data_IF_674277561240
#
_entry.id   IF_674277561240
#
_cell.length_a   1.000
_cell.length_b   1.000
_cell.length_c   1.000
_cell.angle_alpha   90.00
_cell.angle_beta   90.00
_cell.angle_gamma   90.00
#
_symmetry.space_group_name_H-M   'P 1'
#
loop_
_entity.id
_entity.type
_entity.pdbx_description
1 polymer ?
#
# COMPACT_ATOMS: atom_id res chain seq x y z
N UNK A 1 0.53 8.17 -10.00
CA UNK A 1 0.97 6.81 -10.14
C UNK A 1 0.61 5.92 -11.17
N UNK A 2 0.09 6.19 -12.13
CA UNK A 2 -0.53 5.89 -13.46
C UNK A 2 -1.24 4.19 -12.96
N UNK A 3 -0.83 3.27 -14.52
CA UNK A 3 -1.53 2.05 -14.18
C UNK A 3 0.14 1.29 -13.21
N UNK A 4 0.89 1.71 -12.40
CA UNK A 4 1.79 0.59 -12.07
C UNK A 4 1.24 -0.47 -11.21
N UNK A 5 2.18 -1.03 -11.01
CA UNK A 5 1.79 -2.73 -10.46
C UNK A 5 2.11 -2.63 -9.39
N UNK A 6 1.21 -3.14 -7.74
CA UNK A 6 1.27 -2.92 -6.74
C UNK A 6 2.43 -3.02 -6.21
N UNK A 7 3.51 -3.71 -6.84
CA UNK A 7 4.80 -4.26 -6.52
C UNK A 7 5.24 -3.43 -6.48
N UNK A 8 5.30 -1.99 -7.33
CA UNK A 8 6.07 -0.70 -7.46
C UNK A 8 6.05 -0.30 -5.99
N UNK A 9 5.45 -0.34 -5.24
CA UNK A 9 5.23 0.68 -3.71
C UNK A 9 6.64 -0.30 -3.30
N UNK A 10 6.75 0.77 -2.28
CA UNK A 10 7.76 0.54 -1.54
C UNK A 10 7.44 -0.37 -0.28
N UNK A 11 7.86 -1.29 -0.35
CA UNK A 11 7.77 -2.31 1.21
C UNK A 11 6.59 -3.60 0.31
N UNK A 12 6.50 -3.41 -0.79
CA UNK A 12 5.55 -4.28 -1.31
C UNK A 12 6.87 -5.33 -1.78
N UNK A 13 6.91 -6.64 -1.92
CA UNK A 13 7.78 -7.51 -2.35
C UNK A 13 7.03 -8.26 -3.59
N UNK A 14 7.40 -9.21 -4.38
CA UNK A 14 6.78 -10.32 -5.04
C UNK A 14 5.55 -11.09 -4.10
N UNK A 15 5.74 -11.52 -3.12
CA UNK A 15 5.27 -12.46 -2.08
C UNK A 15 3.87 -11.39 -1.74
N UNK A 16 4.00 -10.04 -1.16
CA UNK A 16 2.91 -9.53 -0.47
C UNK A 16 1.97 -8.56 -1.56
N UNK A 17 2.79 -8.37 -3.15
CA UNK A 17 2.16 -7.82 -4.08
C UNK A 17 0.88 -8.80 -5.06
N UNK A 18 1.60 -10.03 -5.00
CA UNK A 18 0.55 -11.39 -5.15
C UNK A 18 -0.51 -11.32 -4.39
N UNK A 19 -0.34 -11.33 -3.03
CA UNK A 19 -1.59 -11.92 -2.62
C UNK A 19 -2.45 -10.47 -2.37
N UNK A 20 -2.31 -9.09 -2.24
CA UNK A 20 -2.80 -7.87 -2.66
C UNK A 20 -3.63 -8.14 -4.08
N UNK A 21 -3.16 -8.43 -5.04
CA UNK A 21 -3.21 -9.15 -6.33
C UNK A 21 -4.82 -9.51 -6.18
N UNK A 22 -4.51 -10.98 -5.59
CA UNK A 22 -5.58 -12.09 -5.31
C UNK A 22 -6.31 -11.29 -4.50
N UNK A 23 -6.59 -9.94 -4.09
CA UNK A 23 -7.56 -9.51 -3.49
C UNK A 23 -8.09 -8.39 -4.05
N UNK A 24 -7.54 -8.24 -5.12
CA UNK A 24 -7.75 -7.17 -6.48
C UNK A 24 -7.16 -5.82 -6.66
N UNK A 25 -6.34 -5.79 -5.24
CA UNK A 25 -5.24 -4.77 -5.36
C UNK A 25 -3.91 -5.11 -6.13
N UNK A 26 -4.43 -5.34 -7.59
CA UNK A 26 -3.26 -5.54 -8.41
C UNK A 26 -2.36 -3.87 -9.11
N UNK A 27 -2.52 -3.02 -9.07
CA UNK A 27 -2.39 -1.66 -8.83
C UNK A 27 -2.37 -1.15 -7.98
N UNK A 28 -1.01 -0.26 -7.98
CA UNK A 28 -0.41 1.17 -7.21
C UNK A 28 -2.18 2.13 -6.77
N UNK A 29 -2.61 2.08 -7.69
CA UNK A 29 -3.75 2.96 -7.24
C UNK A 29 -4.78 2.70 -6.44
N UNK A 30 -4.70 1.42 -6.74
CA UNK A 30 -6.16 0.93 -5.66
C UNK A 30 -5.62 0.83 -4.33
N UNK A 31 -4.58 0.69 -3.85
CA UNK A 31 -3.86 0.64 -2.47
C UNK A 31 -3.58 2.05 -2.27
N UNK A 32 -3.54 2.66 -3.03
CA UNK A 32 -3.78 4.86 -2.13
C UNK A 32 -5.17 4.62 -2.43
N UNK A 33 -5.82 4.15 -2.96
CA UNK A 33 -7.49 3.89 -2.44
C UNK A 33 -8.07 3.52 -1.24
N UNK A 34 -7.60 2.70 -0.98
CA UNK A 34 -7.34 2.09 0.60
C UNK A 34 -7.16 3.10 1.32
N UNK A 35 -5.49 3.46 0.90
CA UNK A 35 -5.00 4.33 1.81
C UNK A 35 -5.74 5.83 2.41
N UNK A 36 -6.33 6.32 1.54
CA UNK A 36 -8.09 7.26 1.71
C UNK A 36 -8.59 7.31 1.82
N UNK A 37 -9.40 6.03 1.76
CA UNK A 37 -10.29 5.35 2.64
C UNK A 37 -9.63 5.96 4.27
N UNK A 38 -8.68 4.98 4.25
CA UNK A 38 -8.39 5.41 5.89
C UNK A 38 -7.99 6.80 6.40
N UNK A 39 -8.05 7.70 5.31
CA UNK A 39 -7.45 9.22 5.98
C UNK A 39 -6.11 9.33 5.99
N UNK A 40 -5.47 8.85 5.46
CA UNK A 40 -3.71 8.55 5.36
C UNK A 40 -3.96 8.37 6.70
N UNK A 41 -4.71 7.78 7.86
CA UNK A 41 -3.91 7.05 8.96
C UNK A 41 -2.88 6.22 9.20
N UNK A 42 -1.84 6.44 9.70
CA UNK A 42 -0.89 5.21 9.78
C UNK A 42 -0.99 3.96 10.46
N UNK A 43 -1.83 3.98 11.43
CA UNK A 43 -1.64 2.91 12.60
C UNK A 43 -3.02 2.47 11.84
N UNK A 44 -3.75 2.58 11.28
CA UNK A 44 -4.84 2.15 10.69
C UNK A 44 -4.72 1.23 9.61
N UNK A 45 -3.84 2.34 8.58
CA UNK A 45 -3.22 1.48 7.27
C UNK A 45 -2.24 0.14 7.69
N UNK A 46 -1.64 0.58 8.61
CA UNK A 46 -0.89 -0.81 8.59
C UNK A 46 -0.88 -1.74 9.24
N UNK A 47 -2.14 -1.37 10.00
CA UNK A 47 -2.64 -3.32 10.88
C UNK A 47 -3.71 -3.48 9.32
N UNK A 48 -4.50 -2.77 8.51
CA UNK A 48 -5.07 -3.27 7.58
C UNK A 48 -4.15 -3.66 6.39
N UNK A 49 -2.79 -3.24 6.04
CA UNK A 49 -1.51 -3.88 5.43
C UNK A 49 -1.46 -5.21 5.88
N UNK A 50 -1.47 -5.33 7.39
CA UNK A 50 -0.92 -6.63 8.18
C UNK A 50 -2.08 -7.55 7.98
N UNK A 51 -3.42 -6.87 8.11
CA UNK A 51 -4.33 -8.21 8.31
C UNK A 51 -4.89 -8.34 7.16
N UNK A 52 -4.52 -7.91 5.85
CA UNK A 52 -4.82 -8.07 4.48
C UNK A 52 -4.09 -9.20 3.62
N UNK A 53 -2.33 -8.76 3.67
CA UNK A 53 -1.60 -9.90 3.20
C UNK A 53 -0.36 -10.19 4.24
N UNK A 54 -0.79 -9.83 5.34
CA UNK A 54 0.59 -10.39 6.64
C UNK A 54 2.16 -9.34 6.36
N UNK A 55 1.86 -8.42 6.00
CA UNK A 55 3.20 -7.36 6.17
C UNK A 55 3.52 -7.56 7.55
N UNK A 56 5.08 -7.26 7.62
CA UNK A 56 5.89 -6.64 8.58
C UNK A 56 5.87 -5.21 8.73
N UNK A 57 6.04 -4.97 9.91
CA UNK A 57 6.16 -3.90 10.95
C UNK A 57 6.91 -2.71 9.58
N UNK A 58 8.67 -3.43 8.61
CA UNK A 58 8.90 -2.58 8.04
C UNK A 58 8.42 -2.53 6.84
N UNK A 59 7.81 -3.74 5.96
CA UNK A 59 7.36 -3.42 4.74
C UNK A 59 5.73 -2.53 4.78
N UNK A 60 5.28 -2.53 5.68
CA UNK A 60 4.32 -1.76 6.12
C UNK A 60 4.27 -0.65 6.31
N UNK A 61 5.37 0.43 7.06
CA UNK A 61 6.08 1.33 7.26
C UNK A 61 6.40 1.66 5.80
N UNK A 62 7.24 0.93 5.04
CA UNK A 62 8.04 1.10 3.91
C UNK A 62 6.63 1.63 2.79
N UNK A 63 5.46 1.13 2.62
CA UNK A 63 4.41 1.16 2.07
C UNK A 63 3.78 2.52 2.83
N UNK A 64 3.74 3.02 3.68
CA UNK A 64 2.78 3.81 4.20
C UNK A 64 3.91 5.03 3.72
N UNK A 65 5.13 5.13 4.03
CA UNK A 65 5.73 6.42 3.87
C UNK A 65 5.67 6.44 2.19
N UNK A 66 6.06 5.55 1.63
CA UNK A 66 5.85 6.05 0.25
C UNK A 66 4.90 6.48 -0.17
N UNK A 67 3.58 6.12 0.52
CA UNK A 67 1.89 6.44 -0.25
C UNK A 67 1.99 7.97 0.06
N UNK A 68 2.48 8.11 1.42
CA UNK A 68 2.11 9.58 1.64
C UNK A 68 2.85 10.72 1.11
N UNK A 69 4.52 9.89 0.63
CA UNK A 69 5.23 11.20 0.14
C UNK A 69 4.37 11.24 -1.43
N UNK A 70 4.20 10.37 -1.60
CA UNK A 70 3.22 10.38 -3.34
C UNK A 70 2.32 11.45 -3.01
N UNK A 71 1.57 11.47 -1.74
CA UNK A 71 -0.16 11.91 -1.93
C UNK A 71 0.91 13.42 -2.05
N UNK A 72 1.73 13.74 -0.44
CA UNK A 72 2.72 15.24 -0.66
C UNK A 72 2.84 15.85 -1.80
N UNK A 73 3.12 15.09 -2.35
CA UNK A 73 3.78 15.73 -4.06
C UNK A 73 3.39 16.00 -5.26
N UNK A 74 1.73 15.10 -5.07
CA UNK A 74 0.65 15.12 -6.67
C UNK A 74 -0.55 15.66 -6.03
N UNK A 75 -1.38 15.38 -4.90
CA UNK A 75 -2.59 15.59 -4.49
C UNK A 75 -2.64 16.20 -3.42
#
# INVERSE_FOLDING_TARGET
MGDKSVTELAGIGGALGRRLADKGFDKAYVVLGQFLLLKKDEEMFKEWLKDTVFANEREAHGCFYCLKEWCDAFL
#
